data_IF_171645383564
#
_entry.id   IF_171645383564
#
_cell.length_a   1.000
_cell.length_b   1.000
_cell.length_c   1.000
_cell.angle_alpha   90.00
_cell.angle_beta   90.00
_cell.angle_gamma   90.00
#
_symmetry.space_group_name_H-M   'P 1'
#
loop_
_entity.id
_entity.type
_entity.pdbx_description
1 polymer ?
#
# COMPACT_ATOMS: atom_id res chain seq x y z
N UNK A 1 -7.10 4.64 -8.90
CA UNK A 1 -8.31 4.70 -7.78
C UNK A 1 -7.41 5.35 -6.52
N UNK A 2 -7.08 4.83 -5.46
CA UNK A 2 -6.54 5.51 -4.31
C UNK A 2 -5.16 6.56 -4.31
N UNK A 3 -4.22 5.60 -5.01
CA UNK A 3 -3.18 6.76 -5.52
C UNK A 3 -3.26 8.13 -6.05
N UNK A 4 -4.25 7.94 -6.78
CA UNK A 4 -4.98 9.10 -7.94
C UNK A 4 -5.66 10.28 -6.58
N UNK A 5 -6.20 9.57 -5.50
CA UNK A 5 -6.98 10.17 -4.47
C UNK A 5 -5.95 10.99 -3.68
N UNK A 6 -4.99 10.35 -3.36
CA UNK A 6 -3.76 10.67 -2.06
C UNK A 6 -2.76 11.55 -3.08
N UNK A 7 -2.33 11.51 -4.05
CA UNK A 7 -2.22 12.57 -4.95
C UNK A 7 -2.96 13.73 -4.72
N UNK A 8 -3.93 13.76 -5.65
CA UNK A 8 -4.59 15.03 -5.14
C UNK A 8 -4.76 15.75 -3.73
N UNK A 9 -5.23 14.93 -2.56
CA UNK A 9 -4.73 15.67 -1.93
C UNK A 9 -3.56 16.61 -1.12
N UNK A 10 -2.62 15.93 -1.85
CA UNK A 10 -1.06 16.15 -1.25
C UNK A 10 -1.32 17.38 -2.56
N UNK A 11 -1.64 17.82 -3.58
CA UNK A 11 -1.66 19.05 -4.43
C UNK A 11 -3.22 19.38 -3.92
N UNK A 12 -3.67 19.16 -3.16
CA UNK A 12 -4.82 20.43 -2.39
C UNK A 12 -4.45 20.75 -0.71
N UNK A 13 -3.23 20.19 -0.43
CA UNK A 13 -2.81 20.90 0.72
C UNK A 13 -1.23 21.79 0.40
N UNK A 14 -1.04 21.61 -0.90
CA UNK A 14 0.33 22.15 -1.08
C UNK A 14 -0.80 23.60 -1.95
N UNK A 15 -1.61 23.10 -2.23
CA UNK A 15 -2.15 25.20 -2.84
C UNK A 15 -2.66 25.35 -1.29
N UNK A 16 -3.16 24.68 -0.53
CA UNK A 16 -3.94 25.28 0.69
C UNK A 16 -2.79 26.19 1.48
N UNK A 17 -1.30 25.82 1.26
CA UNK A 17 -0.45 26.03 2.00
C UNK A 17 0.11 27.51 1.77
N UNK A 18 0.24 27.61 -0.08
CA UNK A 18 0.49 28.50 -0.35
C UNK A 18 -0.50 29.85 -0.20
N UNK A 19 -1.98 29.57 0.14
CA UNK A 19 -2.57 31.01 0.50
C UNK A 19 -2.80 31.10 1.67
N UNK A 20 -1.49 30.67 2.80
CA UNK A 20 -1.61 31.12 4.50
C UNK A 20 -0.71 32.25 4.43
N UNK A 21 0.21 32.65 3.41
CA UNK A 21 0.47 34.53 2.98
C UNK A 21 -0.20 35.09 2.92
N UNK A 22 -0.67 35.19 2.00
CA UNK A 22 -2.14 35.99 1.43
C UNK A 22 -3.03 35.71 2.74
N UNK A 23 -3.74 35.04 3.44
CA UNK A 23 -4.58 35.15 4.24
C UNK A 23 -4.14 35.66 5.94
N UNK A 24 -2.88 35.66 5.87
CA UNK A 24 -2.20 36.49 7.31
C UNK A 24 -2.08 38.12 6.85
N UNK A 25 -1.82 38.38 5.98
CA UNK A 25 -2.10 39.56 4.77
C UNK A 25 -3.05 40.30 5.22
N UNK A 26 -4.45 39.43 4.62
CA UNK A 26 -5.79 39.99 4.59
C UNK A 26 -6.35 39.79 6.12
N UNK A 27 -6.07 38.90 7.06
CA UNK A 27 -6.41 38.75 8.40
C UNK A 27 -5.51 38.73 9.23
N UNK A 28 -4.90 40.34 9.35
CA UNK A 28 -3.78 40.62 10.40
C UNK A 28 -4.00 40.51 11.83
N UNK A 29 -3.12 40.55 12.38
CA UNK A 29 -3.35 39.78 14.37
C UNK A 29 -4.57 40.84 14.85
N UNK A 30 -4.80 42.05 14.73
CA UNK A 30 -5.75 42.76 15.16
C UNK A 30 -6.90 42.71 14.30
N UNK A 31 -7.12 42.44 13.61
CA UNK A 31 -8.50 42.07 12.44
C UNK A 31 -9.22 40.94 13.51
N UNK A 32 -10.84 41.73 13.20
CA UNK A 32 -11.79 40.28 14.58
C UNK A 32 -11.76 39.20 13.89
N UNK A 33 -11.34 38.87 12.61
CA UNK A 33 -11.79 37.84 12.51
C UNK A 33 -10.54 36.51 11.92
N UNK A 34 -9.31 37.15 12.42
CA UNK A 34 -8.00 36.94 12.88
C UNK A 34 -7.84 35.57 13.31
N UNK A 35 -8.16 35.24 14.42
CA UNK A 35 -8.39 33.75 15.06
C UNK A 35 -9.94 32.83 14.37
N UNK A 36 -10.18 33.52 13.94
CA UNK A 36 -11.50 32.43 12.91
C UNK A 36 -11.19 31.66 11.69
N UNK A 37 -10.11 32.64 10.79
CA UNK A 37 -9.79 32.78 9.75
C UNK A 37 -8.08 31.76 10.24
N UNK A 38 -7.18 31.63 11.21
CA UNK A 38 -6.44 30.77 11.69
C UNK A 38 -7.50 29.58 12.11
N UNK A 39 -8.07 29.52 12.80
CA UNK A 39 -8.72 28.09 13.06
C UNK A 39 -9.12 27.46 11.89
N UNK A 40 -9.70 28.17 10.68
CA UNK A 40 -10.59 27.56 9.44
C UNK A 40 -9.02 27.22 8.86
N UNK A 41 -7.72 27.66 8.53
CA UNK A 41 -6.92 27.11 7.89
C UNK A 41 -5.77 25.88 8.58
N UNK A 42 -6.56 25.68 10.31
CA UNK A 42 -5.85 24.73 10.97
C UNK A 42 -6.36 23.78 10.61
N UNK A 43 -7.81 24.08 10.56
CA UNK A 43 -8.67 22.75 10.42
C UNK A 43 -8.81 22.06 9.06
N UNK A 44 -8.27 23.11 8.01
CA UNK A 44 -8.49 22.13 6.54
C UNK A 44 -7.12 21.61 6.66
N UNK A 45 -5.93 22.12 7.09
CA UNK A 45 -4.35 21.38 6.59
C UNK A 45 -4.96 20.59 8.05
N UNK A 46 -5.28 19.68 8.62
CA UNK A 46 -5.30 19.09 10.03
C UNK A 46 -6.09 17.82 9.23
N UNK A 47 -7.01 18.51 8.70
CA UNK A 47 -8.16 17.33 7.67
C UNK A 47 -6.99 16.59 6.39
N UNK A 48 -6.60 17.75 5.93
CA UNK A 48 -5.54 16.96 4.21
C UNK A 48 -4.58 15.74 4.98
N UNK A 49 -3.77 16.75 6.19
CA UNK A 49 -3.00 15.50 6.75
C UNK A 49 -3.40 14.29 7.08
N UNK A 50 -4.06 14.22 7.24
CA UNK A 50 -5.28 12.78 8.05
C UNK A 50 -5.83 12.14 7.22
N UNK A 51 -5.93 12.70 5.81
CA UNK A 51 -6.66 11.91 4.76
C UNK A 51 -4.95 10.85 4.36
N UNK A 52 -4.03 12.23 3.91
CA UNK A 52 -2.93 11.49 3.32
C UNK A 52 -2.45 10.09 3.97
N UNK A 53 -2.18 10.17 5.67
CA UNK A 53 -1.98 9.19 6.10
C UNK A 53 -2.96 8.24 6.29
N UNK A 54 -4.19 8.10 6.43
CA UNK A 54 -5.19 7.03 6.53
C UNK A 54 -4.82 6.38 5.22
N UNK A 55 -4.79 6.97 3.86
CA UNK A 55 -5.03 6.40 2.48
C UNK A 55 -4.12 5.50 1.87
N UNK A 56 -3.14 6.41 2.47
CA UNK A 56 -1.34 5.86 2.88
C UNK A 56 -1.27 4.67 3.01
N UNK A 57 -1.42 4.17 4.68
CA UNK A 57 -1.68 3.16 5.49
C UNK A 57 -2.58 2.24 4.08
N UNK A 58 -3.66 2.85 3.98
CA UNK A 58 -4.47 1.76 3.14
C UNK A 58 -3.78 0.82 2.16
N UNK A 59 -3.30 1.81 1.53
CA UNK A 59 -2.84 1.33 0.17
C UNK A 59 -1.13 0.32 0.94
N UNK A 60 -0.76 0.89 1.53
CA UNK A 60 0.24 -0.09 2.07
C UNK A 60 0.03 -1.57 2.67
N UNK A 61 -1.14 -1.47 3.35
CA UNK A 61 -2.27 -2.59 3.54
C UNK A 61 -2.43 -3.16 2.66
N UNK A 62 -2.71 -3.11 1.89
CA UNK A 62 -3.65 -3.59 0.20
C UNK A 62 -2.36 -4.21 -0.14
N UNK A 63 -0.96 -3.20 -0.08
CA UNK A 63 -0.21 -3.73 -1.28
C UNK A 63 0.74 -4.80 -0.68
N UNK A 64 0.73 -4.74 0.89
CA UNK A 64 1.36 -6.12 1.65
C UNK A 64 0.31 -7.24 1.43
N UNK A 65 -0.57 -7.05 1.31
CA UNK A 65 -1.75 -8.41 1.37
C UNK A 65 -1.83 -9.30 0.16
N UNK A 66 -1.95 -7.95 -1.42
CA UNK A 66 -1.22 -8.66 -2.12
C UNK A 66 -0.07 -9.72 -2.60
N UNK A 67 1.18 -9.26 -2.04
CA UNK A 67 2.39 -9.58 -1.91
C UNK A 67 2.52 -10.94 -1.35
N UNK A 68 1.66 -10.71 -0.08
CA UNK A 68 1.98 -12.20 0.92
C UNK A 68 0.80 -12.68 -0.47
N UNK A 69 -0.36 -12.65 -0.84
CA UNK A 69 -0.90 -13.53 -1.45
C UNK A 69 -0.53 -14.21 -2.73
N UNK A 70 0.61 -13.17 -2.81
CA UNK A 70 1.63 -13.96 -4.20
C UNK A 70 2.49 -14.67 -3.76
N UNK A 71 2.69 -14.82 -2.69
CA UNK A 71 4.15 -15.60 -1.85
C UNK A 71 3.34 -16.85 -1.24
N UNK A 72 2.30 -17.01 -1.18
CA UNK A 72 1.96 -18.19 -0.81
C UNK A 72 1.19 -18.98 -2.14
N UNK A 73 0.35 -18.45 -3.08
CA UNK A 73 0.46 -18.95 -4.16
C UNK A 73 1.45 -19.43 -5.22
N UNK A 74 2.64 -18.74 -4.97
CA UNK A 74 3.92 -19.17 -5.84
C UNK A 74 4.48 -20.55 -4.72
N UNK A 75 4.81 -20.45 -3.28
CA UNK A 75 4.42 -21.47 -2.57
C UNK A 75 3.41 -22.89 -2.89
N UNK A 76 2.43 -22.66 -2.93
CA UNK A 76 1.82 -23.87 -3.45
C UNK A 76 2.05 -24.29 -4.93
N UNK A 77 2.42 -23.81 -5.67
CA UNK A 77 2.84 -23.87 -6.82
C UNK A 77 4.01 -24.43 -7.45
N UNK A 78 5.07 -24.09 -6.68
CA UNK A 78 6.30 -24.57 -6.35
C UNK A 78 6.58 -25.80 -5.57
N UNK A 79 5.24 -25.93 -4.24
CA UNK A 79 5.37 -27.05 -3.71
C UNK A 79 4.31 -28.03 -4.32
N UNK A 80 3.72 -27.70 -5.03
CA UNK A 80 2.72 -29.17 -5.93
C UNK A 80 3.97 -29.53 -7.21
N UNK A 81 4.73 -28.43 -7.67
CA UNK A 81 5.85 -28.93 -8.92
C UNK A 81 6.75 -29.61 -8.26
N UNK A 82 7.31 -29.29 -6.99
CA UNK A 82 8.22 -30.15 -6.32
C UNK A 82 7.98 -31.60 -5.88
N UNK A 83 6.59 -31.51 -5.48
CA UNK A 83 5.58 -33.14 -5.10
C UNK A 83 5.94 -33.82 -5.94
N UNK A 84 5.05 -33.33 -7.36
CA UNK A 84 5.28 -33.82 -9.10
C UNK A 84 6.64 -34.21 -9.15
N UNK A 85 7.54 -33.79 -9.46
CA UNK A 85 8.85 -34.17 -9.50
C UNK A 85 9.64 -35.17 -8.50
N UNK A 86 9.51 -35.03 -7.33
CA UNK A 86 9.34 -35.85 -6.55
C UNK A 86 8.86 -36.85 -6.31
N UNK A 87 7.55 -37.35 -6.74
CA UNK A 87 6.94 -38.77 -7.20
C UNK A 87 7.13 -39.02 -8.32
N UNK A 88 7.67 -38.12 -9.70
CA UNK A 88 8.04 -38.84 -11.04
C UNK A 88 9.74 -39.68 -10.62
N UNK A 89 10.50 -38.97 -9.66
CA UNK A 89 11.93 -39.42 -9.51
C UNK A 89 11.83 -40.87 -8.38
N UNK A 90 11.04 -40.56 -8.06
CA UNK A 90 10.67 -42.17 -6.49
C UNK A 90 10.05 -43.42 -7.79
N UNK A 91 9.00 -42.58 -8.11
CA UNK A 91 8.77 -43.78 -9.62
C UNK A 91 9.51 -44.81 -10.52
N UNK A 92 11.09 -43.46 -10.89
CA UNK A 92 11.46 -43.56 -11.49
C UNK A 92 12.90 -44.55 -10.77
N UNK A 93 12.96 -44.68 -9.72
CA UNK A 93 13.92 -45.26 -8.77
C UNK A 93 13.10 -46.87 -8.48
N UNK A 94 11.78 -46.29 -8.23
CA UNK A 94 11.06 -47.96 -8.50
C UNK A 94 10.78 -49.19 -9.37
N UNK A 95 10.75 -48.44 -10.64
CA UNK A 95 11.21 -48.92 -11.85
C UNK A 95 12.75 -49.85 -11.93
N UNK A 96 13.75 -48.83 -11.80
CA UNK A 96 14.92 -49.67 -11.53
C UNK A 96 15.00 -51.37 -10.85
N UNK A 97 14.95 -50.53 -9.96
CA UNK A 97 14.89 -51.75 -8.65
C UNK A 97 14.04 -53.21 -8.93
N UNK A 98 13.12 -53.25 -9.80
CA UNK A 98 11.95 -54.58 -10.21
C UNK A 98 12.75 -55.05 -11.38
N UNK A 99 13.86 -54.03 -11.96
CA UNK A 99 13.97 -54.51 -13.54
C UNK A 99 15.49 -55.45 -12.66
N UNK A 100 16.27 -55.45 -11.65
CA UNK A 100 17.05 -56.44 -11.36
C UNK A 100 16.81 -57.58 -10.74
N UNK A 101 15.29 -57.95 -10.29
CA UNK A 101 15.06 -59.37 -10.00
C UNK A 101 14.39 -60.21 -10.72
N UNK A 102 14.48 -60.22 -11.83
CA UNK A 102 13.62 -60.83 -13.17
C UNK A 102 14.89 -60.99 -14.02
N UNK A 103 15.79 -62.26 -13.17
CA UNK A 103 16.58 -63.09 -14.17
C UNK A 103 16.74 -64.31 -13.77
#
# INVERSE_FOLDING_TARGET
ALLTYVKNIEEELQKHNELRGAMLLAFSTRHPNSAKAMANWERKSSYLLREIVKFGTYIDCLTTAQKEKERVLGERQGGAAKAEEQKAEEVVSTDLEKGEEGK
#
